data_IF_039194469918
#
_entry.id   IF_039194469918
#
_cell.length_a   1.000
_cell.length_b   1.000
_cell.length_c   1.000
_cell.angle_alpha   90.00
_cell.angle_beta   90.00
_cell.angle_gamma   90.00
#
_symmetry.space_group_name_H-M   'P 1'
#
loop_
_entity.id
_entity.type
_entity.pdbx_description
1 polymer ?
#
# COMPACT_ATOMS: atom_id res chain seq x y z
N UNK A 1 -0.84 8.48 4.14
CA UNK A 1 -0.42 7.39 4.14
C UNK A 1 0.73 7.54 2.34
N UNK A 2 1.46 6.02 2.52
CA UNK A 2 2.91 5.85 0.97
C UNK A 2 2.59 4.76 1.12
N UNK A 3 2.67 4.37 -0.33
CA UNK A 3 2.94 2.67 -0.86
C UNK A 3 4.35 2.50 -0.83
N UNK A 4 4.62 1.51 -0.56
CA UNK A 4 5.95 1.09 -0.99
C UNK A 4 6.04 -0.47 -1.81
N UNK A 5 6.79 -0.25 -2.42
CA UNK A 5 7.10 -1.94 -3.36
C UNK A 5 8.84 -2.26 -3.22
N UNK A 6 8.34 -3.48 -2.74
CA UNK A 6 10.06 -3.88 -2.59
C UNK A 6 10.14 -4.91 -3.68
N UNK A 7 11.66 -5.38 -3.65
CA UNK A 7 12.44 -6.14 -4.75
C UNK A 7 12.66 -7.27 -4.11
N UNK A 8 11.18 -8.30 -3.47
CA UNK A 8 11.79 -9.52 -3.38
C UNK A 8 12.34 -10.25 -3.95
N UNK A 9 13.36 -10.63 -3.32
CA UNK A 9 14.82 -11.80 -4.09
C UNK A 9 14.24 -13.25 -3.66
N UNK A 10 13.68 -13.20 -3.29
CA UNK A 10 12.88 -14.54 -2.72
C UNK A 10 11.13 -15.01 -3.51
N UNK A 11 10.68 -14.65 -4.06
CA UNK A 11 9.81 -14.49 -5.46
C UNK A 11 9.76 -15.15 -6.41
N UNK A 12 11.56 -15.35 -6.82
CA UNK A 12 11.95 -15.44 -7.97
C UNK A 12 11.84 -14.69 -9.21
N UNK A 13 11.19 -13.32 -8.86
CA UNK A 13 10.71 -12.13 -9.68
C UNK A 13 9.62 -12.59 -10.10
N UNK A 14 8.39 -13.34 -9.49
CA UNK A 14 7.15 -13.75 -9.99
C UNK A 14 5.94 -12.60 -9.67
N UNK A 15 6.47 -12.36 -8.30
CA UNK A 15 5.84 -11.44 -7.63
C UNK A 15 6.14 -10.08 -7.08
N UNK A 16 5.70 -9.09 -6.88
CA UNK A 16 5.77 -7.56 -6.22
C UNK A 16 5.29 -7.47 -5.18
N UNK A 17 5.77 -7.78 -3.91
CA UNK A 17 5.21 -6.86 -3.01
C UNK A 17 5.04 -5.74 -2.71
N UNK A 18 3.12 -5.21 -2.53
CA UNK A 18 3.24 -3.93 -2.01
C UNK A 18 3.17 -4.14 -0.90
N UNK A 19 2.97 -2.68 -0.36
CA UNK A 19 3.39 -2.65 1.15
C UNK A 19 2.43 -0.60 1.40
N UNK A 20 1.17 -0.81 1.95
CA UNK A 20 0.31 0.50 2.19
C UNK A 20 0.39 0.56 3.62
N UNK A 21 1.65 2.16 4.06
CA UNK A 21 1.63 2.36 5.29
C UNK A 21 0.79 3.47 5.38
N UNK A 22 -0.47 3.21 6.73
CA UNK A 22 -0.99 4.48 6.84
C UNK A 22 -1.01 5.22 8.37
N UNK A 23 -0.07 6.21 8.23
CA UNK A 23 0.37 6.95 9.95
C UNK A 23 -1.19 7.51 10.17
N UNK A 24 -0.29 7.61 11.78
CA UNK A 24 -1.99 7.94 12.31
C UNK A 24 -3.36 7.60 12.21
N UNK A 25 -3.14 6.31 12.01
CA UNK A 25 -4.47 5.94 12.11
C UNK A 25 -5.03 4.46 13.57
N UNK A 26 -6.35 4.98 13.44
CA UNK A 26 -7.02 3.93 14.94
C UNK A 26 -7.59 2.77 13.76
N UNK A 27 -6.94 1.61 14.75
CA UNK A 27 -6.97 0.54 14.09
C UNK A 27 -8.52 0.53 14.00
N UNK A 28 -9.29 0.07 15.28
CA UNK A 28 -10.69 -0.04 15.36
C UNK A 28 -11.43 0.57 14.54
N UNK A 29 -11.21 1.53 14.01
CA UNK A 29 -12.12 2.55 12.86
C UNK A 29 -11.42 3.36 11.52
N UNK A 30 -10.70 1.96 11.57
CA UNK A 30 -9.93 2.56 9.98
C UNK A 30 -9.74 0.93 9.41
N UNK A 31 -10.51 0.88 8.13
CA UNK A 31 -10.54 0.28 7.07
C UNK A 31 -9.27 0.51 5.80
N UNK A 32 -8.55 -0.78 5.52
CA UNK A 32 -7.57 -0.25 4.81
C UNK A 32 -7.90 -1.28 3.52
N UNK A 33 -8.06 -1.16 2.04
CA UNK A 33 -7.93 -2.08 1.22
C UNK A 33 -7.41 -1.67 -0.02
N UNK A 34 -7.10 -3.20 -1.07
CA UNK A 34 -6.76 -2.55 -2.37
C UNK A 34 -8.17 -2.85 -3.41
N UNK A 35 -7.58 -2.00 -4.06
CA UNK A 35 -8.14 -1.97 -5.63
C UNK A 35 -7.49 -2.18 -6.77
N UNK A 36 -7.78 -2.77 -7.91
CA UNK A 36 -7.39 -2.70 -9.04
C UNK A 36 -7.86 -2.32 -9.84
N UNK A 37 -7.58 -1.58 -11.29
CA UNK A 37 -7.84 -0.78 -11.85
C UNK A 37 -9.37 -0.80 -12.61
N UNK A 38 -9.59 -2.38 -12.50
CA UNK A 38 -10.95 -2.33 -12.84
C UNK A 38 -12.16 -2.71 -11.63
N UNK A 39 -12.46 -1.69 -10.70
CA UNK A 39 -12.68 -1.46 -9.43
C UNK A 39 -12.52 -3.44 -8.29
N UNK A 40 -12.00 -4.26 -8.97
CA UNK A 40 -11.20 -5.38 -8.04
C UNK A 40 -11.02 -5.18 -6.89
N UNK A 41 -11.72 -5.62 -5.54
CA UNK A 41 -11.37 -5.10 -4.30
C UNK A 41 -10.55 -6.08 -4.23
N UNK A 42 -9.31 -6.32 -3.88
CA UNK A 42 -8.49 -7.51 -3.41
C UNK A 42 -7.84 -7.05 -2.04
N UNK A 43 -8.46 -8.29 -1.30
CA UNK A 43 -7.96 -8.15 0.17
C UNK A 43 -6.30 -8.35 0.51
N UNK A 44 -6.05 -7.15 1.18
CA UNK A 44 -4.47 -7.48 1.81
C UNK A 44 -4.76 -8.04 2.99
N UNK A 45 -3.14 -8.35 3.50
CA UNK A 45 -3.06 -8.83 4.83
C UNK A 45 -3.00 -7.86 5.71
N UNK A 46 -3.49 -7.34 5.90
CA UNK A 46 -3.44 -6.31 7.47
C UNK A 46 -2.77 -6.80 8.71
N UNK A 47 -1.40 -6.35 8.30
CA UNK A 47 -0.85 -6.41 9.71
C UNK A 47 -0.72 -4.89 10.79
N UNK A 48 -0.69 -5.18 11.52
CA UNK A 48 -0.80 -3.81 13.05
C UNK A 48 0.43 -3.82 13.61
N UNK A 49 1.20 -2.61 13.03
CA UNK A 49 2.85 -2.09 13.52
C UNK A 49 2.42 -1.63 15.30
N UNK A 50 2.58 -2.86 15.86
CA UNK A 50 2.29 -2.27 17.52
C UNK A 50 2.98 -1.29 18.06
N UNK A 51 2.60 0.17 17.85
CA UNK A 51 2.76 0.70 18.84
C UNK A 51 2.00 1.62 19.74
N UNK A 52 2.67 1.07 21.14
CA UNK A 52 1.50 1.05 22.49
C UNK A 52 0.41 0.89 22.43
N UNK A 53 0.20 -0.05 22.93
CA UNK A 53 -1.30 -0.32 23.41
C UNK A 53 -2.24 0.29 24.48
N UNK A 54 -2.09 2.02 24.02
CA UNK A 54 -2.79 3.19 24.68
C UNK A 54 -3.91 3.47 24.36
N UNK A 55 -5.44 2.93 24.71
CA UNK A 55 -5.91 3.56 24.28
C UNK A 55 -6.51 5.47 23.46
N UNK A 56 -6.41 5.27 22.57
CA UNK A 56 -6.67 7.07 22.25
C UNK A 56 -5.54 7.43 21.49
N UNK A 57 -4.57 6.63 21.22
CA UNK A 57 -2.80 6.94 20.39
C UNK A 57 -2.95 6.32 19.34
N UNK A 58 -3.08 7.17 17.95
CA UNK A 58 -2.79 6.77 16.80
C UNK A 58 -1.86 6.26 16.20
N UNK A 59 -1.62 5.08 15.54
CA UNK A 59 -0.60 3.83 15.10
C UNK A 59 -0.15 4.33 13.56
N UNK A 60 0.69 2.81 13.18
CA UNK A 60 0.78 2.68 11.87
C UNK A 60 0.18 1.35 11.64
N UNK A 61 -0.51 1.87 10.61
CA UNK A 61 -1.44 0.25 9.90
C UNK A 61 -0.93 -0.22 8.46
N UNK A 62 -0.36 -1.20 8.44
CA UNK A 62 0.51 -1.91 7.20
C UNK A 62 -0.84 -2.59 6.71
N UNK A 63 -0.69 -2.54 4.91
CA UNK A 63 -1.38 -3.40 4.36
C UNK A 63 -0.73 -4.12 2.90
N UNK A 64 -0.81 -5.37 3.11
CA UNK A 64 -0.06 -5.71 2.47
C UNK A 64 -0.77 -6.44 0.88
N UNK A 65 -0.32 -6.56 -0.32
CA UNK A 65 -0.72 -7.62 -1.47
C UNK A 65 0.58 -7.93 -1.89
N UNK A 66 0.57 -8.89 -2.99
CA UNK A 66 1.35 -9.49 -3.60
C UNK A 66 0.51 -9.36 -4.89
N UNK A 67 1.75 -8.20 -5.89
CA UNK A 67 0.85 -8.08 -7.49
C UNK A 67 1.69 -9.03 -8.39
N UNK A 68 1.14 -9.76 -9.25
CA UNK A 68 1.97 -10.45 -10.30
C UNK A 68 3.13 -9.50 -11.80
N UNK A 69 4.72 -9.88 -11.19
CA UNK A 69 5.44 -8.92 -12.02
C UNK A 69 5.03 -8.26 -13.39
N UNK A 70 3.88 -9.30 -14.12
CA UNK A 70 3.87 -8.64 -15.60
C UNK A 70 2.50 -7.83 -15.60
N UNK A 71 1.66 -8.14 -14.85
CA UNK A 71 0.50 -7.21 -14.36
C UNK A 71 1.19 -5.46 -13.79
N UNK A 72 2.25 -5.38 -12.86
CA UNK A 72 2.79 -4.38 -12.68
C UNK A 72 3.93 -4.03 -13.71
N UNK A 73 4.23 -4.47 -14.32
CA UNK A 73 5.41 -4.43 -15.79
C UNK A 73 5.10 -3.79 -16.87
N UNK A 74 3.59 -3.76 -17.07
CA UNK A 74 2.21 -3.95 -17.93
C UNK A 74 1.69 -2.48 -17.28
N UNK A 75 1.96 -1.80 -16.49
CA UNK A 75 2.12 -0.89 -16.12
C UNK A 75 0.21 -0.25 -15.19
N UNK A 76 0.19 -1.54 -14.92
CA UNK A 76 -1.32 -1.81 -14.08
C UNK A 76 -1.26 -1.07 -12.86
N UNK A 77 -2.24 -0.53 -12.39
CA UNK A 77 -2.48 0.20 -11.45
C UNK A 77 -2.80 -0.05 -10.37
N UNK A 78 -2.34 0.31 -9.28
CA UNK A 78 -2.65 0.11 -7.79
C UNK A 78 -3.15 0.55 -6.74
N UNK A 79 -4.29 0.69 -6.00
CA UNK A 79 -4.83 1.44 -5.37
C UNK A 79 -5.17 1.48 -3.99
N UNK A 80 -4.29 1.83 -2.92
CA UNK A 80 -4.32 1.40 -1.57
C UNK A 80 -5.72 2.51 -1.19
N UNK A 81 -6.70 1.92 -1.03
CA UNK A 81 -8.12 2.68 0.16
C UNK A 81 -8.22 2.55 1.63
N UNK A 82 -8.62 3.80 2.19
CA UNK A 82 -8.30 4.32 3.55
C UNK A 82 -9.84 4.87 3.92
N UNK A 83 -10.69 3.85 4.87
CA UNK A 83 -11.81 4.17 5.07
C UNK A 83 -12.00 4.38 6.12
N UNK A 84 -12.65 5.23 7.18
CA UNK A 84 -12.90 5.80 8.47
C UNK A 84 -14.23 5.67 9.13
N UNK A 85 -14.77 4.96 10.37
CA UNK A 85 -16.10 4.84 10.69
C UNK A 85 -16.58 6.34 10.73
N UNK A 86 -15.48 7.75 10.45
CA UNK A 86 -16.36 8.93 10.60
C UNK A 86 -16.94 9.46 9.07
N UNK A 87 -16.86 8.00 8.28
CA UNK A 87 -17.20 9.05 6.87
C UNK A 87 -15.75 9.18 6.00
N UNK A 88 -14.44 9.43 6.32
CA UNK A 88 -13.45 9.79 5.62
C UNK A 88 -13.11 8.65 5.06
N UNK A 89 -13.01 8.97 3.65
CA UNK A 89 -12.18 7.81 2.63
C UNK A 89 -11.02 8.62 1.81
N UNK A 90 -10.07 7.77 1.81
CA UNK A 90 -8.40 8.56 1.51
C UNK A 90 -7.68 7.42 0.22
N UNK A 91 -7.47 8.01 -0.44
CA UNK A 91 -6.71 6.64 -1.59
C UNK A 91 -5.07 7.10 -2.03
N UNK A 92 -4.32 6.36 -2.58
CA UNK A 92 -3.29 6.19 -2.88
C UNK A 92 -3.02 5.30 -4.10
N UNK A 93 -2.63 5.60 -5.40
CA UNK A 93 -2.26 5.07 -6.54
C UNK A 93 -1.08 4.89 -6.94
N UNK A 94 -0.38 3.63 -7.03
CA UNK A 94 0.97 3.39 -7.53
C UNK A 94 0.94 2.46 -8.72
N UNK A 95 1.26 2.95 -9.87
CA UNK A 95 1.78 1.67 -10.62
C UNK A 95 3.61 1.94 -11.11
N UNK A 96 4.35 1.13 -11.70
CA UNK A 96 5.42 1.19 -12.50
C UNK A 96 5.61 2.43 -12.78
N UNK A 97 6.68 3.14 -12.68
CA UNK A 97 6.91 4.26 -13.37
C UNK A 97 8.08 4.33 -13.98
N UNK A 98 7.58 4.22 -15.19
CA UNK A 98 8.34 4.02 -16.18
C UNK A 98 9.69 5.09 -16.13
N UNK A 99 10.71 4.31 -15.80
CA UNK A 99 11.78 5.40 -15.37
C UNK A 99 12.84 4.69 -16.18
N UNK A 100 13.19 5.23 -17.42
CA UNK A 100 14.70 4.50 -17.31
C UNK A 100 15.75 4.20 -16.37
N UNK A 101 16.94 3.24 -16.27
CA UNK A 101 17.67 2.92 -15.50
C UNK A 101 18.33 4.10 -14.22
N UNK A 102 18.84 3.93 -13.30
CA UNK A 102 19.58 4.27 -12.75
C UNK A 102 19.17 4.03 -11.02
N UNK A 103 19.90 3.32 -10.43
CA UNK A 103 20.38 3.46 -8.79
C UNK A 103 19.03 3.11 -8.22
N UNK A 104 19.61 1.48 -7.39
CA UNK A 104 19.07 1.23 -5.88
C UNK A 104 18.41 2.67 -4.83
N UNK A 105 17.36 1.99 -4.66
CA UNK A 105 16.35 2.70 -3.82
C UNK A 105 15.34 3.94 -4.00
N UNK A 106 14.27 3.41 -4.54
CA UNK A 106 13.26 4.66 -4.69
C UNK A 106 12.58 4.81 -4.22
N UNK A 107 12.03 5.38 -2.93
CA UNK A 107 11.07 5.70 -2.10
C UNK A 107 10.32 6.57 -3.06
N UNK A 108 8.97 5.63 -3.58
CA UNK A 108 7.95 6.03 -4.56
C UNK A 108 6.26 6.44 -3.55
N UNK A 109 6.82 7.41 -3.07
CA UNK A 109 5.43 8.32 -2.53
C UNK A 109 5.85 9.95 -1.99
N UNK A 110 5.19 10.61 -2.44
CA UNK A 110 4.61 11.75 -2.60
C UNK A 110 3.43 12.01 -3.27
N UNK A 111 2.43 12.37 -3.04
CA UNK A 111 1.10 13.47 -3.54
C UNK A 111 0.65 13.74 -2.21
N UNK A 112 0.70 14.67 -1.85
CA UNK A 112 0.53 15.70 -0.67
C UNK A 112 -0.48 16.63 -1.52
N UNK A 113 -1.98 16.69 -1.87
CA UNK A 113 -2.57 18.30 -2.42
C UNK A 113 -3.91 18.02 -1.23
#
# INVERSE_FOLDING_TARGET
MVILAHSDKETHGKNIPLACLVFNAIPEQTRVFWKEEEENVTEGTEWKAGGLEQAGRTGVLQSHIRVPTQEWTDGKTFTCVVETKSGLSKNTTVAKKGIAQEGHYSALAFNSR
#
